data_IF_053788120650
#
_entry.id   IF_053788120650
#
_cell.length_a   1.000
_cell.length_b   1.000
_cell.length_c   1.000
_cell.angle_alpha   90.00
_cell.angle_beta   90.00
_cell.angle_gamma   90.00
#
_symmetry.space_group_name_H-M   'P 1'
#
loop_
_entity.id
_entity.type
_entity.pdbx_description
1 polymer ?
#
# COMPACT_ATOMS: atom_id res chain seq x y z
N UNK A 1 -5.60 -5.87 -8.61
CA UNK A 1 -5.85 -6.72 -7.67
C UNK A 1 -6.00 -7.85 -8.41
N UNK A 2 -4.47 -8.86 -7.92
CA UNK A 2 -4.97 -10.09 -8.86
C UNK A 2 -5.90 -10.99 -7.77
N UNK A 3 -7.14 -11.40 -8.38
CA UNK A 3 -7.86 -11.90 -7.66
C UNK A 3 -8.49 -12.74 -6.49
N UNK A 4 -6.84 -13.18 -6.11
CA UNK A 4 -6.95 -13.75 -5.06
C UNK A 4 -6.69 -13.13 -3.77
N UNK A 5 -6.48 -11.57 -3.83
CA UNK A 5 -6.36 -10.53 -3.17
C UNK A 5 -8.02 -9.96 -2.54
N UNK A 6 -9.02 -10.21 -3.48
CA UNK A 6 -10.46 -9.74 -3.30
C UNK A 6 -11.28 -11.24 -2.71
N UNK A 7 -10.61 -12.34 -2.53
CA UNK A 7 -10.93 -13.52 -2.18
C UNK A 7 -10.22 -13.72 -0.79
N UNK A 8 -9.20 -12.98 -0.17
CA UNK A 8 -9.09 -13.11 1.19
C UNK A 8 -10.24 -13.24 2.06
N UNK A 9 -10.11 -13.55 3.38
CA UNK A 9 -10.76 -12.84 4.42
C UNK A 9 -10.43 -11.41 4.53
N UNK A 10 -10.87 -10.78 5.34
CA UNK A 10 -10.50 -9.31 5.73
C UNK A 10 -9.17 -9.27 6.61
N UNK A 11 -9.49 -10.08 7.87
CA UNK A 11 -8.31 -10.10 8.68
C UNK A 11 -6.62 -10.59 8.31
N UNK A 12 -7.19 -11.17 7.09
CA UNK A 12 -6.10 -11.95 5.84
C UNK A 12 -5.39 -10.61 5.34
N UNK A 13 -5.89 -9.92 5.09
CA UNK A 13 -5.22 -8.86 3.79
C UNK A 13 -4.19 -7.59 4.10
N UNK A 14 -4.19 -7.02 5.53
CA UNK A 14 -3.33 -6.51 5.92
C UNK A 14 -1.94 -7.20 5.77
N UNK A 15 -1.73 -8.49 6.58
CA UNK A 15 -0.48 -9.16 6.36
C UNK A 15 -0.48 -9.62 4.97
N UNK A 16 -1.26 -9.62 4.09
CA UNK A 16 -0.33 -9.84 2.45
C UNK A 16 -0.56 -8.84 1.72
N UNK A 17 -0.70 -7.73 2.38
CA UNK A 17 -0.12 -6.84 2.15
C UNK A 17 0.86 -5.86 2.69
N UNK A 18 1.49 -5.87 3.97
CA UNK A 18 2.75 -6.00 4.64
C UNK A 18 4.11 -7.04 3.97
N UNK A 19 3.33 -8.79 3.74
CA UNK A 19 4.34 -8.95 2.86
C UNK A 19 4.84 -8.47 1.53
N UNK A 20 3.65 -8.59 0.98
CA UNK A 20 3.88 -7.66 -0.37
C UNK A 20 4.60 -6.72 -1.02
N UNK A 21 4.93 -5.57 0.19
CA UNK A 21 5.34 -4.28 0.39
C UNK A 21 7.07 -4.97 0.45
N UNK A 22 6.94 -5.49 1.61
CA UNK A 22 8.03 -6.01 1.74
C UNK A 22 9.17 -6.32 1.49
N UNK A 23 8.21 -7.59 0.71
CA UNK A 23 9.30 -8.31 -0.55
C UNK A 23 9.25 -7.66 -2.08
N UNK A 24 8.50 -6.52 -2.48
CA UNK A 24 9.13 -5.91 -3.37
C UNK A 24 10.38 -4.74 -3.11
N UNK A 25 10.19 -4.27 -2.30
CA UNK A 25 10.75 -2.88 -1.53
C UNK A 25 12.15 -3.47 -1.00
N UNK A 26 12.26 -4.91 -0.31
CA UNK A 26 13.59 -4.97 0.00
C UNK A 26 14.01 -5.53 -1.38
N UNK A 27 13.46 -6.46 -2.40
CA UNK A 27 13.76 -7.04 -3.61
C UNK A 27 14.59 -5.88 -4.47
N UNK A 28 14.33 -4.47 -3.78
CA UNK A 28 14.85 -3.71 -4.74
C UNK A 28 15.34 -2.45 -3.85
N UNK A 29 15.85 -2.73 -2.61
CA UNK A 29 16.36 -2.05 -2.06
C UNK A 29 17.88 -1.12 -2.19
N UNK A 30 17.97 0.17 -2.23
CA UNK A 30 18.88 1.14 -2.47
C UNK A 30 18.88 1.36 -4.12
N UNK A 31 18.22 0.90 -4.61
CA UNK A 31 17.85 0.56 -6.31
C UNK A 31 16.61 2.00 -6.43
N UNK A 32 16.12 2.04 -6.08
CA UNK A 32 14.92 3.14 -6.01
C UNK A 32 14.44 4.10 -5.78
N UNK A 33 15.03 5.05 -6.53
CA UNK A 33 14.89 6.65 -5.63
C UNK A 33 13.55 7.43 -4.98
N UNK A 34 12.03 6.38 -5.72
CA UNK A 34 11.03 7.16 -5.19
C UNK A 34 10.15 5.79 -5.55
N UNK A 35 9.20 5.30 -4.14
CA UNK A 35 8.01 4.75 -4.49
C UNK A 35 6.89 4.97 -4.30
N UNK A 36 6.07 4.76 -5.25
CA UNK A 36 4.57 5.24 -5.10
C UNK A 36 3.38 4.13 -4.40
N UNK A 37 4.09 4.25 -3.16
CA UNK A 37 3.44 3.21 -1.75
C UNK A 37 1.49 3.12 -2.33
N UNK A 38 0.91 3.99 -2.60
CA UNK A 38 -0.41 3.95 -2.68
C UNK A 38 -0.77 5.11 -3.23
N UNK A 39 -1.07 4.35 -4.61
CA UNK A 39 -1.81 5.24 -5.54
C UNK A 39 -3.53 5.42 -5.62
N UNK A 40 -3.67 6.24 -6.03
CA UNK A 40 -5.48 6.80 -6.59
C UNK A 40 -6.35 6.53 -4.85
N UNK A 41 -6.52 6.81 -3.32
CA UNK A 41 -6.84 6.22 -3.11
C UNK A 41 -7.69 7.29 -2.64
N UNK A 42 -7.90 8.40 -3.25
CA UNK A 42 -8.89 9.18 -2.81
C UNK A 42 -9.72 8.99 -4.29
N UNK A 43 -11.24 9.07 -4.01
CA UNK A 43 -12.87 9.54 -5.18
C UNK A 43 -12.47 10.88 -5.77
N UNK A 44 -12.92 11.35 -7.05
CA UNK A 44 -13.37 12.62 -7.70
C UNK A 44 -14.16 13.42 -6.90
N UNK A 45 -14.32 13.30 -5.53
CA UNK A 45 -15.23 13.62 -4.25
C UNK A 45 -13.90 14.05 -2.82
N UNK A 46 -12.95 13.85 -3.40
CA UNK A 46 -12.09 13.66 -2.06
C UNK A 46 -12.42 12.41 -0.75
N UNK A 47 -13.10 11.51 -0.90
CA UNK A 47 -13.51 10.62 -0.01
C UNK A 47 -12.39 9.37 -0.42
N UNK A 48 -12.14 8.65 0.43
CA UNK A 48 -11.38 7.48 0.60
C UNK A 48 -12.50 6.14 -0.48
N UNK A 49 -11.82 5.79 -1.35
CA UNK A 49 -12.10 4.68 -2.37
C UNK A 49 -12.34 3.52 -1.36
N UNK A 50 -12.79 2.92 -1.73
CA UNK A 50 -13.48 1.79 -1.03
C UNK A 50 -12.79 0.51 -2.14
N UNK A 51 -11.85 0.27 -1.66
CA UNK A 51 -11.17 -1.09 -2.04
C UNK A 51 -10.84 -2.44 -1.22
N UNK A 52 -10.08 -2.89 -1.53
CA UNK A 52 -9.92 -4.43 -0.14
C UNK A 52 -9.27 -4.20 0.82
N UNK A 53 -8.13 -2.92 0.86
CA UNK A 53 -7.40 -2.62 1.97
C UNK A 53 -8.24 -1.39 2.42
N UNK A 54 -9.22 -0.71 2.24
CA UNK A 54 -9.76 0.13 2.79
C UNK A 54 -11.15 -0.28 3.43
N UNK A 55 -11.45 -1.64 2.75
CA UNK A 55 -12.54 -2.79 3.65
C UNK A 55 -11.82 -3.21 4.83
N UNK A 56 -10.98 -3.86 4.77
CA UNK A 56 -10.10 -4.91 6.03
C UNK A 56 -9.60 -3.81 6.75
N UNK A 57 -9.07 -2.28 6.76
CA UNK A 57 -8.45 -1.62 7.85
C UNK A 57 -8.63 0.03 7.84
N UNK A 58 -10.08 0.33 7.42
CA UNK A 58 -10.21 2.02 6.73
C UNK A 58 -9.10 2.77 6.35
N UNK A 59 -9.18 3.63 6.28
CA UNK A 59 -8.05 4.71 6.03
C UNK A 59 -6.62 4.24 6.56
N UNK A 60 -6.23 3.48 7.79
CA UNK A 60 -5.40 3.38 8.28
C UNK A 60 -4.18 2.12 7.53
N UNK A 61 -4.85 2.07 6.50
CA UNK A 61 -4.16 1.07 5.24
C UNK A 61 -2.39 1.87 4.70
N UNK A 62 -3.00 3.27 4.81
CA UNK A 62 -1.95 3.97 3.73
C UNK A 62 -1.02 4.06 4.81
N UNK A 63 -0.65 4.65 6.43
CA UNK A 63 0.01 4.67 7.05
C UNK A 63 0.77 3.34 7.65
N UNK A 64 0.11 2.35 7.16
CA UNK A 64 0.69 1.13 7.71
C UNK A 64 1.21 0.39 6.42
N UNK A 65 1.40 0.60 5.03
CA UNK A 65 1.68 0.61 3.63
C UNK A 65 3.26 1.32 3.58
N UNK A 66 3.16 2.90 4.24
CA UNK A 66 3.98 3.58 4.46
C UNK A 66 4.92 3.35 4.98
N UNK A 67 4.73 2.96 6.56
CA UNK A 67 5.41 2.16 7.79
C UNK A 67 6.48 1.11 7.33
N UNK A 68 5.38 0.09 6.02
CA UNK A 68 6.73 -1.15 5.99
C UNK A 68 7.55 -1.21 5.03
N UNK A 69 6.84 0.03 4.04
CA UNK A 69 7.83 -0.02 2.64
C UNK A 69 9.07 1.29 3.29
N UNK A 70 9.08 1.94 4.87
CA UNK A 70 10.12 2.63 5.04
C UNK A 70 10.93 1.66 5.85
N UNK A 71 10.37 0.34 6.65
CA UNK A 71 11.18 -0.61 7.56
C UNK A 71 11.97 -1.14 6.49
N UNK A 72 11.10 -1.80 5.08
CA UNK A 72 11.84 -2.40 4.13
C UNK A 72 13.09 -1.29 3.31
N UNK A 73 12.85 -0.48 2.96
CA UNK A 73 13.82 0.59 2.38
C UNK A 73 13.75 2.08 3.26
N UNK A 74 14.38 2.60 4.39
CA UNK A 74 14.52 3.84 4.75
C UNK A 74 14.85 4.40 4.09
N UNK A 75 15.82 4.36 3.14
CA UNK A 75 16.61 5.27 2.21
C UNK A 75 15.74 6.15 0.82
N UNK A 76 14.74 5.41 0.33
CA UNK A 76 13.69 5.75 -0.49
C UNK A 76 12.94 6.70 -0.13
N UNK A 77 12.35 7.74 -1.29
CA UNK A 77 11.24 8.45 -1.16
C UNK A 77 9.92 7.36 -1.12
N UNK A 78 9.47 7.99 -0.28
CA UNK A 78 8.11 7.33 -0.17
C UNK A 78 6.59 8.27 -0.20
N UNK A 79 5.97 8.25 -1.69
CA UNK A 79 4.67 9.13 -2.27
C UNK A 79 3.28 8.54 -1.87
N UNK A 80 2.57 9.00 -2.00
CA UNK A 80 0.85 8.66 -2.18
C UNK A 80 0.82 9.85 -3.37
N UNK A 81 0.40 8.49 -4.27
CA UNK A 81 0.35 9.13 -5.64
C UNK A 81 -1.60 9.14 -5.84
N UNK A 82 -1.74 10.31 -6.47
CA UNK A 82 -2.64 10.41 -7.01
C UNK A 82 -3.36 11.61 -8.18
N UNK A 83 -4.52 11.78 -8.74
CA UNK A 83 -4.86 12.61 -10.02
C UNK A 83 -5.93 13.55 -9.61
N UNK A 84 -5.80 14.54 -10.60
CA UNK A 84 -6.79 15.76 -10.33
C UNK A 84 -5.78 16.98 -9.19
#
# INVERSE_FOLDING_TARGET
LPGWVSSLPTTSVQAAMENHITNEVTHFKGKIYAWDVVNEPFDDSGNYRTDAFYTAMGSNYIADALNTAHAADPSAKLSLNDYN
#
